data_IF_634838762446
#
_entry.id   IF_634838762446
#
_cell.length_a   1.000
_cell.length_b   1.000
_cell.length_c   1.000
_cell.angle_alpha   90.00
_cell.angle_beta   90.00
_cell.angle_gamma   90.00
#
_symmetry.space_group_name_H-M   'P 1'
#
loop_
_entity.id
_entity.type
_entity.pdbx_description
1 polymer ?
#
# COMPACT_ATOMS: atom_id res chain seq x y z
N UNK A 1 -10.88 0.85 22.20
CA UNK A 1 -10.63 0.26 20.45
C UNK A 1 -10.82 -1.03 20.20
N UNK A 2 -11.81 -1.33 19.44
CA UNK A 2 -12.41 -2.21 19.09
C UNK A 2 -12.41 -2.69 17.41
N UNK A 3 -11.54 -3.61 17.12
CA UNK A 3 -11.84 -4.29 15.59
C UNK A 3 -12.97 -4.17 15.22
N UNK A 4 -12.95 -3.74 13.95
CA UNK A 4 -14.22 -3.64 13.08
C UNK A 4 -14.50 -5.09 12.10
N UNK A 5 -13.26 -5.20 11.61
CA UNK A 5 -12.89 -6.57 10.72
C UNK A 5 -11.71 -6.85 10.00
N UNK A 6 -11.63 -7.92 9.71
CA UNK A 6 -10.25 -8.19 8.90
C UNK A 6 -10.60 -8.70 7.42
N UNK A 7 -9.62 -8.21 6.81
CA UNK A 7 -9.98 -8.15 5.12
C UNK A 7 -9.26 -8.57 4.35
N UNK A 8 -9.28 -9.53 3.37
CA UNK A 8 -8.38 -10.35 2.69
C UNK A 8 -8.10 -9.36 1.78
N UNK A 9 -6.72 -8.58 1.47
CA UNK A 9 -6.66 -7.40 -0.02
C UNK A 9 -6.64 -8.37 -1.38
N UNK A 10 -6.59 -7.33 -2.15
CA UNK A 10 -6.58 -8.32 -3.34
C UNK A 10 -5.59 -8.19 -3.55
N UNK A 11 -4.85 -6.67 -3.75
CA UNK A 11 -3.24 -6.37 -4.02
C UNK A 11 -3.05 -5.40 -2.72
N UNK A 12 -1.36 -5.15 -2.73
CA UNK A 12 -0.91 -4.29 -1.49
C UNK A 12 0.56 -4.30 -2.07
N UNK A 13 0.82 -2.80 -2.38
CA UNK A 13 2.17 -2.53 -2.52
C UNK A 13 2.17 -1.45 -2.05
N UNK A 14 3.68 -1.90 -1.19
CA UNK A 14 4.04 -0.88 -0.66
C UNK A 14 5.57 -0.45 -1.25
N UNK A 15 5.83 0.97 -1.42
CA UNK A 15 6.85 1.35 -1.79
C UNK A 15 7.37 2.51 -0.47
N UNK A 16 8.76 2.27 -0.34
CA UNK A 16 9.80 3.33 0.57
C UNK A 16 9.75 4.37 -0.92
N UNK A 17 9.97 5.36 -0.63
CA UNK A 17 10.12 6.62 -1.56
C UNK A 17 12.08 6.37 -1.96
N UNK A 18 12.10 6.27 -2.42
CA UNK A 18 13.72 6.56 -3.07
C UNK A 18 14.11 7.75 -2.58
N UNK A 19 13.94 8.31 -1.77
CA UNK A 19 14.84 9.86 -1.34
C UNK A 19 16.06 9.35 -1.06
N UNK A 20 17.00 10.58 -1.48
CA UNK A 20 18.79 10.15 -1.57
C UNK A 20 18.90 9.98 0.36
N UNK A 21 17.88 10.33 1.07
CA UNK A 21 18.38 10.03 3.02
C UNK A 21 18.44 8.58 3.19
N UNK A 22 16.83 7.75 2.40
CA UNK A 22 16.79 6.77 2.39
C UNK A 22 18.12 5.55 2.35
N UNK A 23 18.28 5.73 0.60
CA UNK A 23 19.28 5.47 -0.01
C UNK A 23 20.92 5.39 0.81
N UNK A 24 20.97 6.66 1.21
CA UNK A 24 22.40 6.78 2.19
C UNK A 24 22.10 5.90 3.48
N UNK A 25 20.94 6.24 4.39
CA UNK A 25 21.18 5.83 5.39
C UNK A 25 21.26 4.19 5.23
N UNK A 26 20.82 3.06 4.20
CA UNK A 26 21.29 1.96 3.84
C UNK A 26 22.55 1.92 3.61
N UNK A 27 22.91 2.75 2.69
CA UNK A 27 24.38 2.53 2.41
C UNK A 27 25.02 2.55 3.37
N UNK A 28 25.55 3.23 4.05
CA UNK A 28 26.21 3.82 5.24
C UNK A 28 25.95 2.65 6.62
N UNK A 29 25.17 1.88 6.41
CA UNK A 29 24.28 0.72 7.23
C UNK A 29 24.70 -0.51 6.55
N UNK A 30 25.15 -0.23 5.51
CA UNK A 30 25.98 -2.13 5.31
C UNK A 30 25.63 -1.99 3.82
N UNK A 31 24.63 -1.59 3.41
CA UNK A 31 23.93 -2.25 2.22
C UNK A 31 24.80 -2.26 1.13
N UNK A 32 24.68 -3.45 -0.01
CA UNK A 32 25.92 -3.50 -0.83
C UNK A 32 27.22 -4.40 -0.01
N UNK A 33 27.64 -4.27 0.79
CA UNK A 33 28.52 -4.94 1.78
C UNK A 33 28.56 -6.53 1.77
N UNK A 34 27.43 -7.11 1.79
CA UNK A 34 27.15 -8.84 1.99
C UNK A 34 27.50 -9.00 0.65
N UNK A 35 27.42 -10.49 0.66
CA UNK A 35 27.65 -11.44 -0.49
C UNK A 35 26.86 -11.60 -1.63
N UNK A 36 25.50 -11.05 -1.58
CA UNK A 36 25.04 -11.39 -2.75
C UNK A 36 24.68 -9.79 -3.73
N UNK A 37 25.16 -8.48 -3.46
CA UNK A 37 25.75 -7.68 -3.81
C UNK A 37 24.40 -7.11 -4.59
N UNK A 38 23.57 -7.11 -4.20
CA UNK A 38 22.59 -6.28 -4.59
C UNK A 38 22.21 -4.82 -4.17
N UNK A 39 21.85 -4.01 -4.81
CA UNK A 39 21.88 -2.54 -4.28
C UNK A 39 20.89 -1.86 -4.18
N UNK A 40 19.81 -2.58 -4.38
CA UNK A 40 18.33 -1.98 -4.90
C UNK A 40 17.67 -2.01 -3.76
N UNK A 41 16.76 -1.21 -3.04
CA UNK A 41 15.61 -1.19 -2.41
C UNK A 41 14.48 -2.41 -2.61
N UNK A 42 14.06 -2.98 -2.04
CA UNK A 42 12.75 -3.71 -2.21
C UNK A 42 11.32 -3.32 -2.74
N UNK A 43 10.51 -3.75 -3.33
CA UNK A 43 8.81 -3.40 -3.23
C UNK A 43 8.37 -4.43 -2.26
N UNK A 44 7.43 -4.03 -1.82
CA UNK A 44 6.67 -5.23 -1.05
C UNK A 44 5.62 -5.13 -2.11
N UNK A 45 5.13 -6.68 -2.49
CA UNK A 45 4.02 -6.91 -3.32
C UNK A 45 3.06 -8.23 -2.77
N UNK A 46 2.07 -8.34 -3.44
CA UNK A 46 1.44 -9.30 -2.96
C UNK A 46 0.40 -9.24 -4.40
N UNK A 47 0.01 -10.10 -5.09
CA UNK A 47 -1.51 -10.22 -5.67
C UNK A 47 -2.23 -11.88 -5.54
N UNK A 48 -3.22 -11.52 -5.14
CA UNK A 48 -4.52 -12.40 -4.47
C UNK A 48 -4.91 -12.67 -6.34
N UNK A 49 -4.33 -13.41 -7.19
CA UNK A 49 -4.43 -13.78 -8.25
C UNK A 49 -6.21 -14.85 -8.33
N UNK A 50 -6.50 -15.30 -7.01
CA UNK A 50 -7.91 -16.07 -7.08
C UNK A 50 -9.10 -15.04 -6.74
N UNK A 51 -8.68 -13.90 -6.42
CA UNK A 51 -10.00 -12.77 -6.65
C UNK A 51 -9.71 -12.37 -7.38
N UNK A 52 -8.70 -11.58 -7.88
CA UNK A 52 -8.52 -10.90 -9.22
C UNK A 52 -8.93 -11.48 -10.84
N UNK A 53 -8.28 -12.49 -10.81
CA UNK A 53 -8.35 -13.17 -12.05
C UNK A 53 -8.89 -15.48 -11.73
N UNK A 54 -9.10 -15.43 -10.36
CA UNK A 54 -10.12 -17.08 -10.81
C UNK A 54 -8.91 -18.04 -10.34
N UNK A 55 -7.34 -17.31 -10.36
CA UNK A 55 -6.37 -18.62 -10.63
C UNK A 55 -5.88 -18.92 -9.35
N UNK A 56 -4.97 -20.01 -9.00
CA UNK A 56 -4.39 -20.32 -7.65
C UNK A 56 -2.97 -20.21 -7.56
N UNK A 57 -2.26 -19.71 -8.78
CA UNK A 57 -1.00 -19.31 -8.79
C UNK A 57 -0.55 -18.46 -9.78
N UNK A 58 -0.11 -17.83 -10.13
CA UNK A 58 0.81 -17.24 -11.38
C UNK A 58 1.94 -16.60 -11.65
N UNK A 59 2.48 -17.03 -12.82
CA UNK A 59 3.86 -16.13 -12.72
C UNK A 59 4.23 -14.85 -12.46
N UNK A 60 4.83 -14.28 -11.99
CA UNK A 60 5.39 -12.86 -11.42
C UNK A 60 6.58 -12.55 -12.16
N UNK A 61 6.72 -11.20 -12.07
CA UNK A 61 8.09 -10.77 -13.02
C UNK A 61 8.32 -9.75 -12.03
N UNK A 62 9.91 -9.52 -12.28
CA UNK A 62 10.96 -8.54 -11.30
C UNK A 62 10.90 -9.32 -9.82
N UNK A 63 10.57 -10.58 -9.79
CA UNK A 63 10.81 -10.62 -8.15
C UNK A 63 11.78 -10.73 -7.64
N UNK A 64 12.45 -10.74 -6.42
CA UNK A 64 13.63 -10.74 -6.07
C UNK A 64 13.65 -12.22 -5.47
N UNK A 65 14.83 -12.96 -5.72
CA UNK A 65 15.36 -14.65 -5.80
C UNK A 65 14.66 -14.61 -4.10
N UNK A 66 14.53 -15.89 -4.00
CA UNK A 66 14.61 -16.47 -2.21
C UNK A 66 15.97 -16.58 -1.87
N UNK A 67 16.63 -16.91 -2.65
CA UNK A 67 18.20 -17.29 -2.47
C UNK A 67 18.48 -15.83 -1.87
N UNK A 68 17.98 -14.47 -2.35
CA UNK A 68 18.69 -13.15 -1.89
C UNK A 68 18.15 -12.46 -0.26
N UNK A 69 17.59 -13.72 0.07
CA UNK A 69 16.90 -13.60 1.54
C UNK A 69 17.00 -15.13 2.53
N UNK A 70 17.81 -15.64 2.40
CA UNK A 70 18.26 -17.15 2.62
C UNK A 70 17.13 -18.23 2.72
N UNK A 71 16.34 -18.07 1.57
CA UNK A 71 15.28 -18.89 1.53
C UNK A 71 15.26 -19.61 -0.64
N UNK A 72 14.53 -20.48 -0.39
CA UNK A 72 14.49 -21.65 -1.65
C UNK A 72 12.93 -21.61 -1.99
N UNK A 73 12.94 -21.69 -3.23
CA UNK A 73 11.33 -21.44 -3.47
C UNK A 73 10.76 -22.64 -3.05
N UNK A 74 10.96 -23.38 -2.99
CA UNK A 74 10.26 -25.06 -2.28
C UNK A 74 9.91 -24.70 -0.33
N UNK A 75 10.41 -24.00 0.40
CA UNK A 75 10.56 -23.74 1.34
C UNK A 75 9.19 -22.14 1.06
N UNK A 76 8.70 -21.75 0.18
CA UNK A 76 7.73 -20.46 0.02
C UNK A 76 6.72 -21.35 -0.47
N UNK A 77 6.50 -22.67 -0.85
CA UNK A 77 5.80 -23.17 -2.03
C UNK A 77 5.48 -22.44 -3.29
N UNK A 78 6.74 -21.51 -3.90
CA UNK A 78 7.21 -21.30 -4.85
C UNK A 78 7.61 -22.43 -6.38
N UNK A 79 7.35 -21.61 -7.58
CA UNK A 79 7.78 -22.93 -8.22
C UNK A 79 8.68 -22.24 -9.56
N UNK A 80 10.04 -23.14 -9.77
CA UNK A 80 10.69 -22.34 -10.84
C UNK A 80 9.97 -22.10 -12.24
N UNK A 81 10.09 -21.02 -13.01
CA UNK A 81 9.70 -21.16 -14.37
C UNK A 81 11.03 -21.35 -15.19
N UNK A 82 12.05 -21.73 -14.83
CA UNK A 82 13.72 -21.29 -15.75
C UNK A 82 13.88 -20.19 -15.64
N UNK A 83 13.28 -19.15 -15.25
CA UNK A 83 14.02 -17.40 -14.96
C UNK A 83 13.26 -17.41 -13.52
N UNK A 84 14.60 -16.78 -12.72
CA UNK A 84 15.48 -16.58 -11.37
C UNK A 84 14.28 -15.40 -11.02
N UNK A 85 13.72 -14.33 -11.58
CA UNK A 85 13.50 -13.12 -11.53
C UNK A 85 11.53 -13.42 -12.19
N UNK A 86 11.33 -14.32 -12.38
CA UNK A 86 10.13 -14.68 -12.38
C UNK A 86 9.50 -16.29 -12.26
N UNK A 87 9.26 -16.30 -10.93
CA UNK A 87 8.84 -17.57 -10.33
C UNK A 87 7.54 -17.83 -10.78
N UNK A 88 6.80 -18.76 -10.48
CA UNK A 88 5.11 -19.11 -10.09
C UNK A 88 4.89 -18.94 -8.70
N UNK A 89 4.51 -18.15 -8.26
CA UNK A 89 4.10 -17.66 -6.90
C UNK A 89 2.68 -18.23 -6.71
N UNK A 90 1.93 -19.25 -5.69
CA UNK A 90 0.81 -18.96 -5.29
C UNK A 90 -0.12 -17.86 -5.10
N UNK A 91 -1.71 -17.63 -4.61
CA UNK A 91 -2.19 -16.55 -4.16
C UNK A 91 -1.93 -16.19 -3.17
N UNK A 92 -1.34 -15.16 -2.92
CA UNK A 92 -1.03 -14.12 -1.86
C UNK A 92 -2.31 -13.14 -1.28
N UNK A 93 -2.30 -13.54 -0.13
CA UNK A 93 -3.74 -12.98 0.80
C UNK A 93 -3.01 -12.32 1.99
N UNK A 94 -2.70 -11.23 1.66
CA UNK A 94 -2.31 -10.09 3.05
C UNK A 94 -3.78 -10.05 3.52
N UNK A 95 -3.60 -9.69 4.96
CA UNK A 95 -5.10 -8.92 5.89
C UNK A 95 -4.73 -7.28 5.86
N UNK A 96 -6.05 -6.91 5.94
CA UNK A 96 -5.89 -5.88 6.54
C UNK A 96 -7.01 -5.84 7.44
N UNK A 97 -6.29 -5.40 8.87
CA UNK A 97 -7.54 -5.51 10.01
C UNK A 97 -7.28 -4.01 10.61
N UNK A 98 -8.84 -3.52 10.48
CA UNK A 98 -9.65 -2.46 10.61
C UNK A 98 -9.88 -1.88 12.10
N UNK A 99 -9.60 -1.45 12.92
CA UNK A 99 -9.58 -1.04 14.17
C UNK A 99 -9.95 0.92 14.32
N UNK A 100 -10.84 0.85 15.17
CA UNK A 100 -11.73 1.67 15.20
C UNK A 100 -11.23 2.15 17.02
N UNK A 101 -10.74 3.18 17.19
CA UNK A 101 -10.49 3.81 18.48
C UNK A 101 -11.41 4.87 18.90
N UNK A 102 -12.10 4.83 19.61
CA UNK A 102 -12.86 6.18 20.47
C UNK A 102 -11.91 7.26 21.36
N UNK A 103 -11.50 8.27 20.69
CA UNK A 103 -11.27 9.14 21.04
C UNK A 103 -12.34 10.35 21.93
N UNK A 104 -11.75 10.85 23.08
CA UNK A 104 -12.45 12.18 23.32
C UNK A 104 -12.28 13.21 22.63
N UNK A 105 -11.86 13.61 21.39
CA UNK A 105 -11.07 14.26 20.80
C UNK A 105 -12.39 13.91 19.50
N UNK A 106 -11.94 13.05 18.47
CA UNK A 106 -12.69 12.38 17.17
C UNK A 106 -12.08 10.97 17.47
N UNK A 107 -13.04 9.92 17.19
CA UNK A 107 -13.44 8.52 17.02
C UNK A 107 -12.04 8.62 15.53
N UNK A 108 -11.26 7.44 15.92
CA UNK A 108 -10.07 7.52 14.79
C UNK A 108 -10.10 5.72 14.28
N UNK A 109 -10.27 5.56 12.90
CA UNK A 109 -10.06 4.21 12.22
C UNK A 109 -8.93 4.16 11.58
N UNK A 110 -8.02 2.90 12.28
CA UNK A 110 -6.53 2.46 11.96
C UNK A 110 -6.60 0.94 10.91
N UNK A 111 -5.81 1.41 9.92
CA UNK A 111 -5.90 0.17 8.69
C UNK A 111 -4.59 -0.17 8.80
N UNK A 112 -4.40 -1.57 9.80
CA UNK A 112 -3.41 -2.35 9.76
C UNK A 112 -3.23 -3.44 8.99
N UNK A 113 -1.55 -3.50 8.47
CA UNK A 113 -1.52 -4.49 7.66
C UNK A 113 -0.83 -5.86 8.36
N UNK A 114 -1.61 -6.99 7.89
CA UNK A 114 -1.16 -8.06 8.38
C UNK A 114 -0.87 -9.15 7.44
N UNK A 115 0.65 -8.87 7.27
CA UNK A 115 1.34 -9.46 5.70
C UNK A 115 1.89 -11.05 6.58
N UNK A 116 1.46 -11.44 7.54
CA UNK A 116 1.62 -12.95 8.01
C UNK A 116 0.64 -13.65 8.45
N UNK A 117 -0.21 -14.65 7.63
CA UNK A 117 -1.38 -15.45 8.05
C UNK A 117 -0.54 -16.66 8.21
N UNK A 118 -1.04 -17.17 9.96
CA UNK A 118 -0.61 -18.52 10.09
C UNK A 118 1.36 -19.01 10.03
N UNK A 119 1.96 -17.83 10.06
CA UNK A 119 3.24 -17.89 10.34
C UNK A 119 3.90 -18.05 8.90
N UNK A 120 3.00 -17.88 7.50
CA UNK A 120 3.53 -17.63 6.49
C UNK A 120 3.60 -16.49 5.95
N UNK A 121 4.10 -15.47 5.19
CA UNK A 121 4.59 -14.08 5.15
C UNK A 121 3.21 -14.59 3.05
N UNK A 122 2.37 -13.07 3.19
CA UNK A 122 1.54 -13.23 2.31
C UNK A 122 1.60 -12.19 0.92
N UNK A 123 2.83 -12.25 0.88
CA UNK A 123 3.67 -11.41 0.21
C UNK A 123 5.43 -11.85 -0.65
N UNK A 124 5.64 -10.90 -1.61
CA UNK A 124 7.31 -11.31 -2.21
C UNK A 124 7.84 -9.98 -2.29
N UNK A 125 8.76 -9.83 -2.37
CA UNK A 125 9.76 -8.87 -2.97
C UNK A 125 10.06 -8.74 -4.52
N UNK A 126 9.52 -7.30 -5.60
CA UNK A 126 10.30 -6.91 -6.48
C UNK A 126 11.14 -5.76 -6.07
N UNK A 127 11.93 -6.29 -7.34
CA UNK A 127 12.68 -5.17 -7.67
C UNK A 127 12.04 -3.97 -7.74
N UNK A 128 12.19 -2.92 -7.37
CA UNK A 128 11.88 -1.77 -7.82
C UNK A 128 13.52 -1.16 -8.65
N UNK A 129 12.65 -0.06 -9.82
CA UNK A 129 13.77 1.09 -10.55
C UNK A 129 13.52 2.14 -10.12
N UNK A 130 15.09 2.23 -10.31
CA UNK A 130 15.01 4.28 -9.93
C UNK A 130 14.43 5.35 -10.95
N UNK A 131 14.24 4.95 -12.27
CA UNK A 131 13.83 5.37 -12.94
C UNK A 131 12.32 6.02 -12.87
N UNK A 132 11.70 4.55 -12.37
CA UNK A 132 10.35 5.02 -12.16
C UNK A 132 9.50 5.53 -10.82
N UNK A 133 10.62 6.41 -10.28
CA UNK A 133 10.24 7.52 -9.02
C UNK A 133 9.98 8.43 -9.56
N UNK A 134 8.69 9.08 -8.56
CA UNK A 134 8.38 10.47 -8.92
C UNK A 134 7.59 10.20 -10.23
N UNK A 135 8.38 9.53 -11.28
CA UNK A 135 7.53 9.45 -12.19
C UNK A 135 6.12 8.58 -12.44
N UNK A 136 6.35 6.98 -12.35
CA UNK A 136 5.58 5.80 -11.94
C UNK A 136 4.60 5.72 -10.99
N UNK A 137 5.61 6.28 -9.42
CA UNK A 137 5.70 5.71 -8.03
C UNK A 137 4.84 6.75 -7.45
N UNK A 138 3.85 7.60 -7.64
CA UNK A 138 3.20 8.77 -7.19
C UNK A 138 2.97 8.48 -5.58
N UNK A 139 2.74 7.51 -5.22
CA UNK A 139 1.72 6.59 -4.28
C UNK A 139 2.89 5.53 -3.18
N UNK A 140 2.71 5.69 -1.89
CA UNK A 140 3.41 5.06 -0.89
C UNK A 140 3.58 3.95 -0.06
N UNK A 141 1.88 3.98 -0.61
CA UNK A 141 1.23 2.77 -0.45
C UNK A 141 0.03 2.19 -1.08
N UNK A 142 0.01 1.05 -1.59
CA UNK A 142 -1.80 1.00 -2.17
C UNK A 142 -2.31 0.04 -1.68
N UNK A 143 -3.51 -0.31 -1.07
CA UNK A 143 -4.03 -1.29 -0.90
C UNK A 143 -5.46 -1.62 -1.43
N UNK A 144 -5.39 -2.97 -2.18
CA UNK A 144 -7.30 -2.87 -2.76
C UNK A 144 -7.69 -3.86 -1.96
N UNK A 145 -9.15 -3.74 -2.14
CA UNK A 145 -10.08 -4.08 -1.04
C UNK A 145 -11.19 -4.82 -2.25
N UNK A 146 -11.46 -6.06 -2.29
CA UNK A 146 -12.40 -6.11 -2.50
C UNK A 146 -13.90 -5.53 -2.60
N UNK A 147 -14.76 -4.97 -3.81
CA UNK A 147 -15.87 -4.22 -3.62
C UNK A 147 -17.00 -4.71 -2.18
N UNK A 148 -17.27 -6.08 -2.14
CA UNK A 148 -17.83 -6.14 -1.09
C UNK A 148 -17.34 -6.48 -0.23
N UNK A 149 -16.06 -6.56 0.43
CA UNK A 149 -15.48 -6.22 1.46
C UNK A 149 -15.42 -4.75 1.60
N UNK A 150 -15.43 -3.95 0.74
CA UNK A 150 -15.28 -2.66 1.32
C UNK A 150 -16.79 -2.01 1.30
N UNK A 151 -17.61 -2.34 0.70
CA UNK A 151 -19.15 -2.17 1.59
C UNK A 151 -19.73 -2.70 2.53
N UNK A 152 -19.06 -4.10 2.69
CA UNK A 152 -19.12 -4.45 4.41
C UNK A 152 -18.55 -3.06 5.37
N UNK A 153 -17.57 -2.93 5.45
CA UNK A 153 -16.94 -2.30 5.67
C UNK A 153 -17.59 -0.49 5.49
N UNK A 154 -17.62 -0.14 4.80
CA UNK A 154 -18.82 1.03 4.66
C UNK A 154 -19.84 0.74 5.85
N UNK A 155 -20.40 -0.31 5.68
CA UNK A 155 -22.06 -0.84 6.73
C UNK A 155 -21.70 -0.70 7.78
N UNK A 156 -20.56 -1.33 8.68
CA UNK A 156 -19.93 -0.95 10.04
C UNK A 156 -19.56 0.10 10.35
N UNK A 157 -19.38 1.30 9.76
CA UNK A 157 -19.11 2.54 9.34
C UNK A 157 -20.16 3.70 9.35
N UNK A 158 -21.38 2.83 9.05
CA UNK A 158 -22.33 4.06 8.44
C UNK A 158 -23.35 4.80 9.67
N UNK A 159 -22.97 4.42 11.09
CA UNK A 159 -23.11 5.35 12.29
C UNK A 159 -22.28 6.34 12.36
N UNK A 160 -20.99 6.53 11.55
CA UNK A 160 -19.91 7.96 11.21
C UNK A 160 -20.15 8.62 9.77
N UNK A 161 -20.89 7.84 8.97
CA UNK A 161 -21.30 8.75 7.72
C UNK A 161 -22.10 9.53 7.64
N UNK A 162 -21.60 10.87 7.16
CA UNK A 162 -22.76 11.94 6.99
C UNK A 162 -22.34 11.82 4.80
N UNK A 163 -23.57 11.14 4.17
CA UNK A 163 -23.67 11.15 3.10
C UNK A 163 -24.39 12.19 2.10
N UNK A 164 -24.59 13.33 3.54
CA UNK A 164 -25.28 14.44 2.88
C UNK A 164 -24.35 15.31 2.65
N UNK A 165 -23.09 15.68 2.77
CA UNK A 165 -22.13 16.43 3.10
C UNK A 165 -21.67 15.98 1.35
N UNK A 166 -21.75 17.53 0.20
CA UNK A 166 -21.70 16.61 -1.18
C UNK A 166 -19.94 16.88 -1.26
N UNK A 167 -19.27 15.70 -1.64
CA UNK A 167 -17.79 16.05 -2.41
C UNK A 167 -17.59 15.72 -3.88
N UNK A 168 -16.77 16.35 -4.50
CA UNK A 168 -16.19 16.44 -5.75
C UNK A 168 -15.15 15.10 -5.95
N UNK A 169 -15.13 14.04 -6.75
CA UNK A 169 -14.68 13.47 -7.22
C UNK A 169 -13.66 13.86 -7.89
N UNK A 170 -12.18 13.42 -7.43
CA UNK A 170 -11.13 13.91 -7.69
C UNK A 170 -10.87 12.64 -9.65
N UNK A 171 -9.89 12.67 -10.30
CA UNK A 171 -10.05 11.77 -11.39
C UNK A 171 -8.08 11.63 -11.20
N UNK A 172 -7.70 10.61 -11.84
CA UNK A 172 -6.23 10.76 -12.15
C UNK A 172 -6.48 9.51 -13.29
N UNK A 173 -6.12 9.74 -14.32
CA UNK A 173 -5.50 8.41 -15.47
C UNK A 173 -3.65 7.94 -14.97
N UNK A 174 -4.24 6.62 -14.85
CA UNK A 174 -2.74 5.80 -14.82
C UNK A 174 -2.30 4.96 -15.89
N UNK A 175 -1.22 4.18 -16.19
CA UNK A 175 -0.43 3.69 -17.15
C UNK A 175 -0.52 3.56 -18.20
N UNK A 176 -0.04 4.49 -19.49
CA UNK A 176 0.12 4.80 -20.60
C UNK A 176 -1.78 5.26 -21.17
N UNK A 177 -2.57 5.51 -19.98
CA UNK A 177 -3.82 6.46 -20.60
C UNK A 177 -5.31 5.46 -20.06
N UNK A 178 -4.55 4.34 -19.33
CA UNK A 178 -5.83 3.21 -19.88
C UNK A 178 -6.56 2.40 -18.42
N UNK A 179 -6.17 3.34 -17.91
CA UNK A 179 -6.94 3.51 -16.13
C UNK A 179 -7.31 4.21 -15.71
N UNK A 180 -8.67 4.54 -15.36
CA UNK A 180 -9.28 5.41 -14.32
C UNK A 180 -9.24 5.30 -13.32
N UNK A 181 -8.24 6.29 -11.96
CA UNK A 181 -9.09 6.06 -10.85
C UNK A 181 -9.85 7.70 -10.38
N UNK A 182 -11.35 7.00 -10.15
CA UNK A 182 -11.68 8.12 -9.72
C UNK A 182 -12.00 7.94 -8.04
N UNK A 183 -11.96 8.95 -7.49
CA UNK A 183 -11.34 9.00 -5.88
C UNK A 183 -11.83 10.11 -5.09
N UNK A 184 -11.58 9.79 -3.85
CA UNK A 184 -12.47 11.20 -2.73
C UNK A 184 -11.02 11.13 -2.02
N UNK A 185 -10.10 12.00 -1.25
CA UNK A 185 -9.17 11.95 -0.56
C UNK A 185 -9.63 11.97 0.63
N UNK A 186 -8.93 11.41 2.01
CA UNK A 186 -9.55 11.44 2.92
C UNK A 186 -8.02 11.80 3.75
N UNK A 187 -7.82 12.97 4.61
CA UNK A 187 -6.96 13.47 5.55
C UNK A 187 -6.51 12.23 6.68
N UNK A 188 -4.84 12.04 6.43
CA UNK A 188 -4.26 11.36 7.42
C UNK A 188 -3.78 11.75 8.47
N UNK A 189 -4.37 11.30 9.71
CA UNK A 189 -3.76 11.66 10.97
C UNK A 189 -2.38 10.61 11.34
N UNK A 190 -1.87 9.62 11.07
CA UNK A 190 -0.99 8.91 11.41
C UNK A 190 -0.39 8.03 10.31
N UNK A 191 0.59 7.73 10.15
CA UNK A 191 1.20 6.12 9.41
C UNK A 191 2.67 6.13 10.17
N UNK A 192 2.49 4.95 9.81
CA UNK A 192 3.97 4.14 9.88
C UNK A 192 4.13 2.46 9.08
N UNK A 193 5.25 2.80 7.93
CA UNK A 193 5.68 2.16 6.96
C UNK A 193 7.30 1.45 7.39
N UNK A 194 7.29 0.59 8.02
CA UNK A 194 8.97 -0.25 8.25
C UNK A 194 8.73 -1.43 7.48
N UNK A 195 9.84 -1.24 6.86
CA UNK A 195 10.06 -3.02 6.11
C UNK A 195 10.73 -3.93 7.34
N UNK A 196 10.97 -3.59 9.00
CA UNK A 196 11.23 -4.45 10.38
C UNK A 196 9.68 -5.24 10.41
N UNK A 197 8.58 -5.04 9.55
CA UNK A 197 7.69 -5.29 9.78
C UNK A 197 7.22 -6.15 8.20
N UNK A 198 7.92 -6.77 7.92
CA UNK A 198 8.24 -7.86 6.55
C UNK A 198 9.61 -8.72 6.50
N UNK A 199 9.16 -10.24 7.08
CA UNK A 199 10.21 -11.16 7.41
C UNK A 199 11.01 -11.38 5.97
N UNK A 200 10.61 -10.96 4.95
CA UNK A 200 11.68 -11.44 3.75
C UNK A 200 12.40 -10.12 3.53
N UNK A 201 11.77 -8.75 3.70
CA UNK A 201 12.47 -7.72 3.33
C UNK A 201 13.56 -7.77 4.33
N UNK A 202 13.03 -7.96 6.09
CA UNK A 202 13.89 -7.79 7.17
C UNK A 202 15.36 -8.96 6.44
N UNK A 203 15.43 -10.23 6.26
CA UNK A 203 15.99 -11.22 5.89
C UNK A 203 17.07 -10.57 4.57
N UNK A 204 16.44 -9.76 3.35
CA UNK A 204 17.06 -9.43 2.42
C UNK A 204 18.16 -8.39 2.63
N UNK A 205 17.80 -7.12 3.54
CA UNK A 205 18.95 -6.19 4.32
C UNK A 205 19.79 -6.89 5.06
N UNK A 206 19.73 -8.10 5.88
CA UNK A 206 20.51 -8.67 6.76
C UNK A 206 21.31 -9.48 5.63
N UNK A 207 20.97 -9.86 4.77
CA UNK A 207 21.70 -10.43 3.99
C UNK A 207 22.63 -10.17 3.07
N UNK A 208 22.36 -8.31 2.96
CA UNK A 208 22.86 -7.38 1.71
C UNK A 208 23.89 -7.29 2.55
N UNK A 209 24.22 -7.21 4.24
CA UNK A 209 25.14 -6.57 5.30
C UNK A 209 24.84 -5.18 5.73
N UNK A 210 23.19 -4.78 5.94
CA UNK A 210 22.66 -4.14 6.38
C UNK A 210 22.48 -4.50 7.82
N UNK A 211 23.07 -3.77 8.62
CA UNK A 211 23.42 -4.32 10.24
C UNK A 211 22.70 -2.58 11.08
N UNK A 212 21.90 -3.12 12.07
CA UNK A 212 21.14 -1.98 13.00
C UNK A 212 19.43 -2.08 12.84
N UNK A 213 18.81 -1.34 13.28
CA UNK A 213 17.41 -1.10 12.86
C UNK A 213 16.95 -0.83 11.46
N UNK A 214 15.82 -1.22 10.86
CA UNK A 214 15.55 -1.06 9.63
C UNK A 214 14.77 0.35 9.85
N UNK A 215 14.75 1.54 8.72
CA UNK A 215 14.20 2.34 9.02
C UNK A 215 12.81 2.45 8.49
N UNK A 216 11.54 3.14 9.11
CA UNK A 216 10.38 3.61 9.06
C UNK A 216 10.39 4.72 8.06
N UNK A 217 9.11 4.70 7.29
CA UNK A 217 8.39 6.06 7.18
C UNK A 217 7.33 6.52 7.95
N UNK A 218 7.69 7.39 8.35
CA UNK A 218 6.26 8.01 9.33
C UNK A 218 5.78 9.25 8.99
N UNK A 219 4.65 9.54 9.49
CA UNK A 219 3.76 10.77 9.21
C UNK A 219 3.21 11.07 11.16
N UNK A 220 4.08 11.84 12.06
CA UNK A 220 3.18 12.16 12.93
C UNK A 220 2.36 13.55 13.30
N UNK A 221 1.40 14.29 13.23
CA UNK A 221 1.03 15.68 13.04
C UNK A 221 2.01 16.09 14.56
N UNK A 222 1.90 15.79 15.68
CA UNK A 222 2.66 15.86 16.66
C UNK A 222 3.77 16.20 16.84
N UNK A 223 5.08 15.69 15.51
CA UNK A 223 5.83 16.07 15.37
C UNK A 223 6.17 17.02 14.73
N UNK A 224 6.97 18.10 15.17
CA UNK A 224 7.05 19.79 14.21
C UNK A 224 7.56 19.58 12.66
N UNK A 225 8.43 19.04 12.55
CA UNK A 225 8.94 18.55 11.15
C UNK A 225 8.03 18.03 10.46
N UNK A 226 7.31 16.37 10.85
CA UNK A 226 6.19 15.95 9.98
C UNK A 226 4.93 17.08 9.74
N UNK A 227 4.97 18.26 10.79
CA UNK A 227 3.75 18.93 10.28
C UNK A 227 3.99 19.94 9.41
N UNK A 228 5.25 20.24 9.39
CA UNK A 228 6.36 21.17 8.42
C UNK A 228 6.19 20.90 7.50
N UNK A 229 6.75 19.61 7.09
CA UNK A 229 7.24 19.06 5.39
C UNK A 229 6.17 18.11 4.70
N UNK A 230 5.22 17.69 5.43
CA UNK A 230 4.28 16.81 4.81
C UNK A 230 3.15 17.25 4.99
N UNK A 231 1.87 16.55 4.02
CA UNK A 231 0.63 16.70 3.89
C UNK A 231 0.06 15.27 3.24
N UNK A 232 -0.08 14.33 3.89
CA UNK A 232 -0.08 12.49 3.47
C UNK A 232 -1.77 12.98 3.34
N UNK A 233 -2.05 12.44 2.38
CA UNK A 233 -3.42 11.99 2.34
C UNK A 233 -3.92 10.62 1.37
N UNK A 234 -5.31 9.74 2.59
CA UNK A 234 -5.41 8.20 1.65
C UNK A 234 -6.56 8.87 0.78
N UNK A 235 -6.07 8.84 -0.39
CA UNK A 235 -7.04 8.74 -1.58
C UNK A 235 -7.92 7.26 -1.93
N UNK A 236 -9.36 7.17 -1.96
CA UNK A 236 -9.97 6.15 -1.89
C UNK A 236 -11.23 6.00 -2.78
N UNK A 237 -10.56 5.16 -4.09
CA UNK A 237 -11.76 5.45 -5.20
C UNK A 237 -11.57 3.83 -5.76
N UNK A 238 -12.46 3.72 -6.62
CA UNK A 238 -12.52 2.68 -7.61
C UNK A 238 -11.93 3.07 -9.13
N UNK A 239 -11.06 1.77 -9.06
CA UNK A 239 -9.92 1.34 -10.36
C UNK A 239 -11.08 1.03 -11.36
N UNK A 240 -11.42 1.49 -12.31
CA UNK A 240 -11.94 0.91 -13.81
C UNK A 240 -10.88 0.61 -14.61
N UNK A 241 -11.02 -0.57 -15.25
CA UNK A 241 -10.11 -0.80 -16.19
C UNK A 241 -11.48 -1.17 -17.45
N UNK A 242 -10.87 -0.46 -18.41
CA UNK A 242 -11.50 -0.16 -19.98
C UNK A 242 -11.12 -1.25 -20.71
N UNK A 243 -12.43 -2.44 -20.53
CA UNK A 243 -12.03 -3.88 -21.70
C UNK A 243 -11.74 -3.44 -23.24
N UNK A 244 -12.22 -2.54 -23.60
CA UNK A 244 -11.66 -1.96 -25.19
C UNK A 244 -10.50 -2.17 -25.37
N UNK A 245 -9.70 -2.41 -24.66
CA UNK A 245 -8.12 -2.44 -24.91
C UNK A 245 -7.01 -4.07 -24.28
N UNK A 246 -8.04 -4.77 -24.68
CA UNK A 246 -7.80 -6.33 -24.52
C UNK A 246 -7.03 -7.05 -22.93
N UNK A 247 -7.92 -6.21 -21.93
CA UNK A 247 -7.37 -6.27 -20.93
C UNK A 247 -8.29 -7.68 -20.21
N UNK A 248 -8.05 -8.60 -19.20
CA UNK A 248 -8.98 -9.23 -18.35
C UNK A 248 -9.78 -8.21 -17.74
N UNK A 249 -11.08 -8.41 -17.61
CA UNK A 249 -12.58 -7.80 -17.08
C UNK A 249 -12.12 -8.14 -15.35
N UNK A 250 -11.79 -7.28 -15.02
CA UNK A 250 -11.13 -7.23 -13.10
C UNK A 250 -12.31 -7.55 -12.22
N UNK A 251 -12.61 -8.24 -11.28
CA UNK A 251 -13.50 -7.70 -10.11
C UNK A 251 -13.55 -6.45 -10.12
N UNK A 252 -14.37 -5.56 -9.11
CA UNK A 252 -14.04 -4.40 -8.92
C UNK A 252 -13.49 -4.19 -7.76
N UNK A 253 -13.29 -3.35 -7.40
CA UNK A 253 -11.90 -2.77 -6.18
C UNK A 253 -11.81 -1.74 -5.90
N UNK A 254 -11.88 -1.39 -4.32
CA UNK A 254 -11.76 -0.27 -3.84
C UNK A 254 -10.24 -0.11 -3.58
N UNK A 255 -9.51 1.00 -4.22
CA UNK A 255 -8.00 1.00 -3.77
C UNK A 255 -7.90 2.47 -3.03
N UNK A 256 -6.91 2.21 -2.21
CA UNK A 256 -7.06 3.44 -0.38
C UNK A 256 -5.51 3.39 -0.99
N UNK A 257 -5.14 4.65 -1.48
CA UNK A 257 -3.51 5.24 -2.28
C UNK A 257 -3.05 5.77 -0.76
N UNK A 258 -2.31 5.71 0.00
CA UNK A 258 -1.50 6.78 1.03
C UNK A 258 -0.49 7.39 -0.84
N UNK A 259 -0.97 8.79 -0.21
CA UNK A 259 -0.25 9.23 -1.44
C UNK A 259 0.23 10.73 -0.65
N UNK A 260 1.42 11.77 -1.27
CA UNK A 260 1.81 12.99 -0.74
C UNK A 260 1.96 13.90 -2.13
N UNK A 261 1.60 15.61 -2.21
CA UNK A 261 1.94 16.36 -2.42
C UNK A 261 3.61 15.93 -2.98
N UNK A 262 3.60 16.21 -4.35
CA UNK A 262 5.27 16.28 -4.77
C UNK A 262 6.03 17.18 -4.36
N UNK A 263 5.80 18.69 -4.12
CA UNK A 263 6.16 19.70 -3.30
C UNK A 263 5.46 20.00 -2.19
N UNK A 264 5.85 20.25 -0.99
CA UNK A 264 5.25 21.20 0.10
C UNK A 264 5.68 22.51 0.17
N UNK A 265 5.37 23.66 0.71
CA UNK A 265 5.76 24.88 0.81
C UNK A 265 5.72 25.13 2.24
N UNK A 266 7.19 24.99 2.91
CA UNK A 266 7.43 25.81 4.44
C UNK A 266 6.23 26.86 4.75
N UNK A 267 5.74 26.64 5.84
CA UNK A 267 5.66 27.79 6.90
C UNK A 267 6.79 29.12 6.66
N UNK A 268 7.59 29.10 6.44
CA UNK A 268 8.73 30.08 5.81
C UNK A 268 8.61 30.27 4.24
N UNK A 269 7.82 29.95 3.45
CA UNK A 269 7.35 30.01 1.92
C UNK A 269 8.55 29.59 1.48
N UNK A 270 9.41 28.72 1.88
CA UNK A 270 10.38 27.30 0.84
C UNK A 270 9.59 26.36 0.51
N UNK A 271 9.53 26.32 -1.04
CA UNK A 271 9.15 25.18 -1.53
C UNK A 271 10.38 24.66 -2.33
N UNK A 272 9.57 23.07 -1.16
CA UNK A 272 10.63 21.64 -1.04
C UNK A 272 9.62 20.52 -2.06
N UNK A 273 11.14 19.73 -2.33
CA UNK A 273 10.17 18.56 -2.63
C UNK A 273 9.81 17.59 -1.44
N UNK A 274 8.67 17.12 -1.08
CA UNK A 274 8.17 16.04 -0.05
C UNK A 274 9.01 15.10 0.57
N UNK A 275 10.10 15.15 1.72
CA UNK A 275 10.25 13.64 1.81
C UNK A 275 9.42 12.91 3.15
N UNK A 276 9.98 11.86 3.02
CA UNK A 276 9.33 10.81 3.75
C UNK A 276 10.13 11.17 5.48
N UNK A 277 9.61 11.23 6.50
CA UNK A 277 10.16 11.50 7.60
C UNK A 277 11.00 9.90 7.97
N UNK A 278 12.24 9.68 8.15
CA UNK A 278 12.74 8.42 8.48
C UNK A 278 13.21 8.36 10.08
N UNK A 279 12.18 7.23 10.49
CA UNK A 279 12.96 6.98 12.06
C UNK A 279 13.13 5.53 12.24
N UNK A 280 14.36 5.40 12.92
CA UNK A 280 14.84 3.59 13.50
C UNK A 280 13.02 3.55 14.49
N UNK A 281 12.65 2.70 13.92
CA UNK A 281 11.41 1.78 14.77
C UNK A 281 11.71 0.41 14.49
N UNK A 282 12.28 -0.62 15.77
CA UNK A 282 12.71 -1.69 15.22
C UNK A 282 11.50 -2.96 14.93
N UNK A 283 10.12 -2.22 15.78
CA UNK A 283 9.04 -3.50 15.75
C UNK A 283 7.73 -2.49 15.63
N UNK A 284 7.50 -1.92 14.47
CA UNK A 284 6.59 -1.15 14.20
C UNK A 284 5.84 -2.12 13.47
N UNK A 285 4.57 -1.88 13.60
CA UNK A 285 3.14 -2.45 12.96
C UNK A 285 3.07 -1.52 12.20
N UNK A 286 2.91 -1.88 10.77
CA UNK A 286 2.44 -1.33 9.48
C UNK A 286 1.11 -0.94 9.26
N UNK A 287 0.75 0.41 9.10
CA UNK A 287 -0.52 1.39 9.44
C UNK A 287 -0.52 2.56 8.76
N UNK A 288 -2.26 2.93 8.52
CA UNK A 288 -2.46 4.15 8.33
C UNK A 288 -3.78 4.54 8.99
N UNK A 289 -3.73 6.01 9.69
CA UNK A 289 -5.00 6.14 10.79
C UNK A 289 -5.51 7.29 9.89
N UNK A 290 -6.63 7.05 10.18
CA UNK A 290 -7.47 8.47 9.61
C UNK A 290 -8.89 8.88 10.31
N UNK A 291 -9.31 10.04 10.34
CA UNK A 291 -10.67 10.27 10.75
C UNK A 291 -11.79 9.23 10.66
N UNK A 292 -12.51 8.82 11.45
CA UNK A 292 -13.66 8.23 10.96
C UNK A 292 -14.57 8.36 10.79
N UNK A 293 -15.29 9.48 10.88
CA UNK A 293 -16.16 9.83 9.85
C UNK A 293 -15.58 10.24 8.69
N UNK A 294 -14.95 11.33 8.59
CA UNK A 294 -14.33 11.36 7.17
C UNK A 294 -14.03 10.37 6.15
N UNK A 295 -13.54 9.17 7.01
CA UNK A 295 -13.32 7.83 5.97
C UNK A 295 -14.43 7.41 5.95
N UNK A 296 -15.19 7.33 7.01
CA UNK A 296 -17.00 6.08 6.78
C UNK A 296 -17.35 6.85 5.51
N UNK A 297 -17.58 8.59 5.29
CA UNK A 297 -18.44 8.91 4.61
C UNK A 297 -17.91 8.68 3.15
N UNK A 298 -16.35 9.37 2.86
CA UNK A 298 -15.99 8.43 1.65
C UNK A 298 -16.06 7.50 1.29
N UNK A 299 -15.59 6.37 1.97
CA UNK A 299 -15.91 4.84 1.82
C UNK A 299 -17.39 4.89 1.10
N UNK A 300 -18.50 5.34 1.84
CA UNK A 300 -19.54 4.93 1.15
C UNK A 300 -20.18 5.45 0.51
N UNK A 301 -19.71 6.61 -0.35
CA UNK A 301 -20.06 7.72 -1.15
C UNK A 301 -19.36 6.76 -2.39
N UNK A 302 -18.38 6.09 -2.05
CA UNK A 302 -17.57 5.39 -2.75
C UNK A 302 -18.33 4.31 -3.83
N UNK A 303 -18.44 3.85 -2.52
CA UNK A 303 -19.63 1.99 -2.81
C UNK A 303 -20.60 2.52 -3.36
N UNK A 304 -21.89 3.33 -3.04
CA UNK A 304 -23.12 3.66 -3.51
C UNK A 304 -22.45 4.17 -5.09
N UNK A 305 -21.48 5.01 -5.19
CA UNK A 305 -21.70 5.96 -6.81
C UNK A 305 -21.47 4.53 -7.77
N UNK A 306 -20.43 4.00 -7.62
CA UNK A 306 -20.01 2.51 -8.00
C UNK A 306 -21.32 1.69 -8.25
N UNK A 307 -22.21 1.49 -7.09
CA UNK A 307 -23.43 0.20 -6.96
C UNK A 307 -24.33 0.96 -8.23
N UNK A 308 -24.66 2.32 -7.79
CA UNK A 308 -25.44 3.28 -9.04
C UNK A 308 -25.14 3.19 -10.50
N UNK A 309 -23.55 3.07 -10.56
CA UNK A 309 -22.88 2.96 -12.00
C UNK A 309 -23.52 1.61 -13.06
N UNK A 310 -22.85 1.07 -12.28
CA UNK A 310 -23.09 -0.41 -12.61
C UNK A 310 -24.62 -1.17 -12.38
N UNK A 311 -25.48 -0.57 -11.72
CA UNK A 311 -27.21 -0.63 -12.37
C UNK A 311 -26.90 0.02 -13.58
N UNK A 312 -26.65 0.86 -14.16
CA UNK A 312 -27.16 1.62 -15.56
C UNK A 312 -26.59 0.57 -16.92
N UNK A 313 -25.30 0.07 -16.55
CA UNK A 313 -24.68 -0.79 -17.20
C UNK A 313 -25.38 -2.39 -17.91
N UNK A 314 -25.80 -3.07 -17.08
CA UNK A 314 -26.47 -4.00 -16.91
C UNK A 314 -27.97 -4.05 -17.08
N UNK A 315 -28.86 -3.00 -18.02
CA UNK A 315 -30.05 -3.20 -18.32
C UNK A 315 -30.59 -4.96 -18.80
N UNK A 316 -31.58 -5.37 -18.06
CA UNK A 316 -31.89 -6.40 -18.24
C UNK A 316 -32.51 -6.66 -19.76
#
# INVERSE_FOLDING_TARGET
MRVLGRYVLDTLQIFFPWDDDLYTYFKEHGLGSGGLGSKKLPLIYTDNCESTGGIHERKRNNVIAPKLFGLTYEELGWKDSGRETRPIIPAEKPVMEVVLTESPSVPLVQLNIVPSINGVEQYHLEYSSMSEFGRTYKNWATFYLPFDSAKELSDKLSSYSDEKIQAEFSEETKQAQREKFRYLSVGVRKYIFSYSGFDYAKRYFEANGVQGPLPSLVYDPTDPVSRELMDPLLKIGIIETKTSEGFEKRKAQVAMKLSQPKFSVTKRGVRGRVKGRIIEHPDATNYVTVEAADFATKIAKICKNYAEESSKEDPS
#
